data_IF_074751689026
#
_entry.id   IF_074751689026
#
_cell.length_a   1.000
_cell.length_b   1.000
_cell.length_c   1.000
_cell.angle_alpha   90.00
_cell.angle_beta   90.00
_cell.angle_gamma   90.00
#
_symmetry.space_group_name_H-M   'P 1'
#
loop_
_entity.id
_entity.type
_entity.pdbx_description
1 polymer ?
#
# COMPACT_ATOMS: atom_id res chain seq x y z
N UNK A 1 -20.93 81.01 -31.44
CA UNK A 1 -20.72 79.68 -31.95
C UNK A 1 -19.90 78.68 -31.62
N UNK A 2 -18.84 79.02 -32.63
CA UNK A 2 -17.24 78.52 -32.40
C UNK A 2 -16.86 77.97 -30.61
N UNK A 3 -17.33 79.39 -29.39
CA UNK A 3 -16.85 78.70 -28.18
C UNK A 3 -17.82 77.47 -27.52
N UNK A 4 -18.67 77.46 -28.52
CA UNK A 4 -20.03 75.79 -28.12
C UNK A 4 -18.79 74.97 -28.27
N UNK A 5 -18.55 74.66 -30.13
CA UNK A 5 -18.25 73.48 -30.39
C UNK A 5 -17.03 73.23 -29.37
N UNK A 6 -16.30 73.89 -29.23
CA UNK A 6 -14.68 73.86 -28.55
C UNK A 6 -14.91 73.64 -27.40
N UNK A 7 -15.90 73.81 -26.81
CA UNK A 7 -16.02 73.02 -25.19
C UNK A 7 -16.61 72.08 -25.27
N UNK A 8 -17.23 71.68 -25.91
CA UNK A 8 -18.10 70.04 -26.37
C UNK A 8 -17.11 69.12 -26.63
N UNK A 9 -15.69 69.21 -27.53
CA UNK A 9 -14.91 69.02 -27.80
C UNK A 9 -14.30 68.62 -26.75
N UNK A 10 -13.43 69.61 -25.88
CA UNK A 10 -12.71 69.25 -24.78
C UNK A 10 -13.38 68.35 -24.00
N UNK A 11 -15.09 68.52 -23.16
CA UNK A 11 -15.44 67.40 -22.38
C UNK A 11 -15.57 66.46 -23.28
N UNK A 12 -15.84 66.18 -24.59
CA UNK A 12 -15.60 64.69 -25.19
C UNK A 12 -14.33 64.13 -25.02
N UNK A 13 -13.28 64.98 -25.01
CA UNK A 13 -11.30 64.30 -24.81
C UNK A 13 -11.48 64.07 -23.60
N UNK A 14 -11.94 64.62 -22.43
CA UNK A 14 -11.89 64.43 -21.16
C UNK A 14 -12.24 62.95 -20.66
N UNK A 15 -13.26 63.26 -21.17
CA UNK A 15 -14.11 61.57 -20.95
C UNK A 15 -13.56 60.52 -21.70
N UNK A 16 -12.70 60.29 -22.69
CA UNK A 16 -12.16 59.55 -23.26
C UNK A 16 -10.80 58.93 -22.39
N UNK A 17 -9.96 59.94 -22.04
CA UNK A 17 -8.92 60.28 -21.23
C UNK A 17 -9.44 59.36 -19.83
N UNK A 18 -10.64 59.84 -19.47
CA UNK A 18 -10.70 58.83 -17.83
C UNK A 18 -11.08 57.71 -18.51
N UNK A 19 -11.39 57.18 -19.18
CA UNK A 19 -12.30 55.90 -19.82
C UNK A 19 -10.85 54.82 -19.91
N UNK A 20 -9.79 55.66 -20.46
CA UNK A 20 -8.84 54.91 -20.95
C UNK A 20 -8.01 55.27 -19.26
N UNK A 21 -7.96 55.56 -18.52
CA UNK A 21 -7.23 55.88 -17.46
C UNK A 21 -7.80 54.54 -16.24
N UNK A 22 -9.40 54.42 -16.78
CA UNK A 22 -10.01 53.54 -15.63
C UNK A 22 -9.93 52.43 -16.57
N UNK A 23 -9.41 51.65 -17.55
CA UNK A 23 -8.91 50.52 -18.00
C UNK A 23 -8.36 50.50 -17.82
N UNK A 24 -6.77 51.03 -17.79
CA UNK A 24 -6.04 50.92 -17.84
C UNK A 24 -5.86 50.37 -16.12
N UNK A 25 -5.99 51.54 -14.98
CA UNK A 25 -5.81 50.53 -13.59
C UNK A 25 -6.80 49.31 -13.69
N UNK A 26 -7.67 49.20 -13.83
CA UNK A 26 -8.36 48.11 -13.87
C UNK A 26 -7.65 46.58 -14.11
N UNK A 27 -7.31 47.35 -15.86
CA UNK A 27 -6.40 45.93 -16.02
C UNK A 27 -4.71 45.70 -15.61
N UNK A 28 -4.80 46.63 -14.51
CA UNK A 28 -3.40 46.64 -14.01
C UNK A 28 -3.49 45.67 -12.41
N UNK A 29 -4.67 46.09 -11.69
CA UNK A 29 -5.37 45.36 -10.80
C UNK A 29 -6.01 44.05 -10.94
N UNK A 30 -6.55 43.34 -11.90
CA UNK A 30 -6.99 42.78 -12.98
C UNK A 30 -5.90 41.79 -12.57
N UNK A 31 -4.82 42.02 -13.56
CA UNK A 31 -3.18 41.70 -13.48
C UNK A 31 -2.50 41.05 -12.09
N UNK A 32 -2.63 42.42 -11.27
CA UNK A 32 -2.34 41.91 -10.10
C UNK A 32 -2.70 40.96 -9.02
N UNK A 33 -4.04 41.06 -8.95
CA UNK A 33 -5.16 39.85 -8.57
C UNK A 33 -4.87 38.82 -8.88
N UNK A 34 -4.85 38.94 -10.16
CA UNK A 34 -4.47 37.24 -10.70
C UNK A 34 -2.58 36.78 -10.75
N UNK A 35 -1.97 37.56 -10.95
CA UNK A 35 -0.48 36.94 -10.26
C UNK A 35 -0.14 36.99 -8.80
N UNK A 36 -1.13 37.71 -7.90
CA UNK A 36 -0.76 37.23 -6.32
C UNK A 36 -2.09 35.74 -6.33
N UNK A 37 -3.01 35.99 -6.97
CA UNK A 37 -3.31 34.03 -6.79
C UNK A 37 -2.75 33.05 -7.37
N UNK A 38 -2.09 33.80 -8.60
CA UNK A 38 -0.97 32.54 -8.84
C UNK A 38 0.04 32.07 -7.50
N UNK A 39 0.70 33.05 -7.20
CA UNK A 39 1.69 32.74 -5.68
C UNK A 39 1.18 32.28 -4.68
N UNK A 40 -0.20 32.41 -4.72
CA UNK A 40 -1.23 31.65 -3.05
C UNK A 40 -2.00 30.66 -3.54
N UNK A 41 -1.39 29.83 -4.30
CA UNK A 41 -2.86 28.74 -4.61
C UNK A 41 -1.96 27.34 -5.56
N UNK A 42 -0.50 27.47 -5.20
CA UNK A 42 0.21 25.59 -5.72
C UNK A 42 0.85 25.52 -4.90
N UNK A 43 0.97 25.68 -3.89
CA UNK A 43 1.07 24.37 -3.07
C UNK A 43 0.47 22.95 -3.25
N UNK A 44 0.39 22.60 -4.68
CA UNK A 44 -0.27 21.57 -4.68
C UNK A 44 0.49 20.73 -3.85
N UNK A 45 -0.20 19.88 -2.94
CA UNK A 45 0.18 19.11 -2.45
C UNK A 45 0.34 17.65 -2.90
N UNK A 46 1.73 17.39 -3.31
CA UNK A 46 1.93 16.48 -4.04
C UNK A 46 1.37 15.04 -3.25
N UNK A 47 0.75 14.59 -3.72
CA UNK A 47 0.91 12.95 -2.71
C UNK A 47 1.84 12.59 -3.32
N UNK A 48 2.56 11.85 -2.26
CA UNK A 48 3.58 11.08 -1.86
C UNK A 48 3.32 9.58 -2.63
N UNK A 49 4.25 9.12 -3.93
CA UNK A 49 4.25 7.65 -3.90
C UNK A 49 4.64 6.69 -2.73
N UNK A 50 4.17 6.14 -2.94
CA UNK A 50 4.35 4.59 -1.89
C UNK A 50 5.72 4.60 -1.22
N UNK A 51 6.68 4.59 -2.21
CA UNK A 51 8.02 4.98 -1.84
C UNK A 51 9.01 5.76 -1.30
N UNK A 52 8.31 7.10 -1.76
CA UNK A 52 8.86 8.09 -1.24
C UNK A 52 8.45 8.85 -0.21
N UNK A 53 6.99 8.31 0.20
CA UNK A 53 6.22 7.76 1.76
C UNK A 53 7.40 7.00 3.25
N UNK A 54 7.72 5.89 2.07
CA UNK A 54 8.71 4.83 3.23
C UNK A 54 10.12 5.97 3.28
N UNK A 55 10.43 6.24 2.15
CA UNK A 55 11.95 7.04 2.48
C UNK A 55 11.93 8.03 3.47
N UNK A 56 10.59 9.05 3.23
CA UNK A 56 10.63 10.43 3.81
C UNK A 56 10.24 10.07 5.85
N UNK A 57 9.93 8.96 5.95
CA UNK A 57 8.66 8.79 6.74
C UNK A 57 9.88 8.44 8.26
N UNK A 58 9.83 9.20 9.10
CA UNK A 58 10.58 9.07 10.17
C UNK A 58 9.93 9.26 11.34
N UNK A 59 9.58 8.57 12.97
CA UNK A 59 9.00 8.88 13.85
C UNK A 59 10.19 9.40 14.76
N UNK A 60 10.02 10.58 15.16
CA UNK A 60 11.31 11.57 16.10
C UNK A 60 11.08 10.90 17.62
N UNK A 61 12.27 10.55 18.12
CA UNK A 61 12.43 10.14 19.74
C UNK A 61 12.27 8.61 19.85
N UNK A 62 11.59 7.95 18.55
CA UNK A 62 11.67 6.68 19.12
C UNK A 62 13.15 5.21 19.41
N UNK A 63 14.55 6.24 18.72
CA UNK A 63 15.58 5.54 18.95
C UNK A 63 16.02 5.97 20.49
N UNK A 64 15.60 7.08 20.76
CA UNK A 64 16.15 7.36 22.40
C UNK A 64 14.73 6.52 22.93
N UNK A 65 14.16 6.05 23.12
CA UNK A 65 13.28 4.93 23.44
C UNK A 65 13.78 3.65 23.60
N UNK A 66 14.76 3.40 22.40
CA UNK A 66 15.22 2.21 22.55
C UNK A 66 15.05 1.46 21.44
N UNK A 67 13.96 1.58 20.33
CA UNK A 67 14.01 0.87 19.39
C UNK A 67 14.75 1.25 18.53
N UNK A 68 14.82 0.34 17.27
CA UNK A 68 15.93 -0.46 16.16
C UNK A 68 15.00 0.27 15.10
N UNK A 69 15.71 0.99 14.17
CA UNK A 69 15.16 1.03 12.64
C UNK A 69 15.59 -0.49 11.92
N UNK A 70 14.62 -0.84 11.10
CA UNK A 70 14.56 -1.63 9.99
C UNK A 70 14.17 -1.43 8.36
N UNK A 71 14.59 -1.22 7.73
CA UNK A 71 14.16 -1.24 6.31
C UNK A 71 13.71 -2.69 5.71
N UNK A 72 12.98 -2.09 4.48
CA UNK A 72 13.19 -3.79 3.85
C UNK A 72 12.05 -4.92 4.64
N UNK A 73 11.30 -4.62 5.94
CA UNK A 73 10.61 -5.70 6.82
C UNK A 73 10.03 -6.41 5.50
N UNK A 74 9.62 -7.42 6.11
CA UNK A 74 8.30 -8.16 5.08
C UNK A 74 7.47 -7.76 5.55
N UNK A 75 6.27 -7.14 5.45
CA UNK A 75 5.04 -6.51 5.49
C UNK A 75 4.00 -7.44 4.85
N UNK A 76 2.36 -7.22 5.52
CA UNK A 76 1.30 -7.80 4.86
C UNK A 76 0.54 -6.55 4.73
N UNK A 77 0.47 -6.00 4.18
CA UNK A 77 -0.49 -5.14 3.98
C UNK A 77 -2.45 -5.80 4.13
N UNK A 78 -3.47 -5.04 4.49
CA UNK A 78 -4.42 -5.84 4.23
C UNK A 78 -5.21 -4.59 3.67
N UNK A 79 -6.03 -4.74 2.43
CA UNK A 79 -6.93 -3.32 2.20
C UNK A 79 -8.34 -3.86 1.28
N UNK A 80 -9.09 -3.38 1.56
CA UNK A 80 -10.46 -3.26 1.16
C UNK A 80 -11.41 -1.95 -0.02
N UNK A 81 -11.03 -2.52 -0.82
CA UNK A 81 -11.79 -1.90 -2.12
C UNK A 81 -13.46 -1.49 -2.01
N UNK A 82 -13.37 -0.29 -2.52
CA UNK A 82 -15.07 -0.11 -2.51
C UNK A 82 -15.70 -1.13 -3.63
N UNK A 83 -15.45 -1.54 -4.70
CA UNK A 83 -16.14 -2.37 -5.37
C UNK A 83 -16.42 -3.68 -5.29
N UNK A 84 -15.50 -4.07 -4.47
CA UNK A 84 -15.68 -5.69 -3.58
C UNK A 84 -15.15 -5.83 -2.21
N UNK A 85 -15.07 -6.45 -1.05
CA UNK A 85 -14.23 -6.03 -0.22
C UNK A 85 -13.15 -7.27 -0.80
N UNK A 86 -12.00 -6.92 -1.24
CA UNK A 86 -10.93 -7.28 -2.03
C UNK A 86 -10.43 -7.40 -0.09
N UNK A 87 -8.95 -8.61 0.20
CA UNK A 87 -8.07 -8.65 1.02
C UNK A 87 -7.31 -8.61 0.66
N UNK A 88 -6.12 -7.90 -0.39
CA UNK A 88 -5.19 -8.30 -0.51
C UNK A 88 -4.40 -8.38 0.80
N UNK A 89 -3.61 -9.78 0.43
CA UNK A 89 -2.33 -9.48 1.77
C UNK A 89 -1.38 -9.16 0.68
N UNK A 90 -0.61 -8.11 1.11
CA UNK A 90 0.77 -7.93 -0.24
C UNK A 90 1.86 -7.90 0.63
N UNK A 91 2.58 -9.01 0.46
CA UNK A 91 4.40 -8.92 0.48
C UNK A 91 4.54 -7.84 0.11
N UNK A 92 5.01 -6.70 1.04
CA UNK A 92 5.32 -5.88 0.65
C UNK A 92 7.04 -5.53 0.87
N UNK A 93 7.86 -5.06 -0.14
CA UNK A 93 9.28 -4.86 0.25
C UNK A 93 9.62 -3.33 0.60
N UNK A 94 8.69 -2.33 0.54
CA UNK A 94 8.70 -0.96 0.31
C UNK A 94 7.74 -1.00 1.99
N UNK A 95 8.68 -1.00 3.15
CA UNK A 95 8.25 -0.87 4.24
C UNK A 95 9.34 -0.22 5.56
N UNK A 96 9.11 0.05 6.30
CA UNK A 96 9.64 0.30 7.50
C UNK A 96 9.22 -0.17 8.97
N UNK A 97 10.04 -0.61 9.46
CA UNK A 97 9.94 -1.29 10.82
C UNK A 97 10.13 -0.56 11.82
N UNK A 98 9.97 -0.30 13.65
CA UNK A 98 10.48 0.67 14.16
C UNK A 98 10.45 -0.83 14.84
N UNK A 99 11.00 -1.82 15.89
CA UNK A 99 11.22 -2.81 16.93
C UNK A 99 11.90 -2.35 17.79
N UNK A 100 11.39 -2.73 19.41
CA UNK A 100 12.45 -2.94 20.50
C UNK A 100 11.71 -4.02 21.63
N UNK A 101 12.91 -4.93 22.17
CA UNK A 101 13.19 -5.60 23.26
C UNK A 101 12.69 -5.01 24.61
N UNK A 102 12.47 -3.60 24.74
CA UNK A 102 11.74 -3.21 26.33
C UNK A 102 10.54 -3.22 26.45
N UNK A 103 9.80 -4.35 27.27
CA UNK A 103 8.33 -4.55 27.37
C UNK A 103 7.87 -3.21 27.98
N UNK A 104 8.00 -2.40 28.53
CA UNK A 104 7.72 -1.36 29.02
C UNK A 104 7.03 -0.47 27.80
N UNK A 105 7.18 -0.10 26.43
CA UNK A 105 6.81 0.75 25.48
C UNK A 105 5.65 0.81 24.93
N UNK A 106 4.96 -0.14 25.52
CA UNK A 106 3.43 -0.50 24.76
C UNK A 106 2.48 0.58 24.88
N UNK A 107 2.85 1.65 25.32
CA UNK A 107 2.32 3.39 25.97
C UNK A 107 2.68 3.85 24.91
N UNK A 108 3.70 3.54 23.86
CA UNK A 108 3.73 4.78 23.08
C UNK A 108 3.22 4.48 21.79
N UNK A 109 2.40 3.64 21.50
CA UNK A 109 1.24 3.21 20.20
C UNK A 109 0.05 4.33 19.61
N UNK A 110 -0.03 5.19 21.27
CA UNK A 110 -0.74 6.11 20.68
C UNK A 110 -0.03 7.58 20.13
N UNK A 111 1.30 7.95 20.89
CA UNK A 111 2.05 8.63 20.23
C UNK A 111 2.15 8.72 18.91
N UNK A 112 3.16 7.33 18.41
CA UNK A 112 3.19 6.69 17.01
C UNK A 112 2.11 6.96 15.88
N UNK A 113 0.92 6.55 16.52
CA UNK A 113 -0.06 6.50 15.74
C UNK A 113 -0.55 8.12 15.15
N UNK A 114 -0.61 9.43 15.98
CA UNK A 114 -0.08 10.82 16.17
C UNK A 114 0.42 11.45 15.01
N UNK A 115 1.84 10.86 15.20
CA UNK A 115 3.12 11.65 14.21
C UNK A 115 2.60 11.04 13.25
N UNK A 116 2.28 9.67 13.03
CA UNK A 116 2.06 8.51 11.90
C UNK A 116 1.06 9.65 10.95
N UNK A 117 0.26 9.63 11.46
CA UNK A 117 -1.35 10.20 10.85
C UNK A 117 -0.85 11.41 10.48
N UNK A 118 0.09 12.59 11.25
CA UNK A 118 0.02 13.87 10.64
C UNK A 118 1.00 14.00 9.43
N UNK A 119 2.25 13.11 9.45
CA UNK A 119 3.21 12.77 8.13
C UNK A 119 1.89 12.65 7.07
N UNK A 120 1.11 11.37 7.41
CA UNK A 120 0.43 10.50 5.88
C UNK A 120 -0.56 12.04 5.67
N UNK A 121 -1.35 12.70 6.44
CA UNK A 121 -2.03 13.68 6.16
C UNK A 121 -1.20 14.91 5.23
N UNK A 122 0.05 15.01 5.76
CA UNK A 122 0.90 16.18 5.23
C UNK A 122 1.24 15.39 3.81
N UNK A 123 1.34 14.03 3.71
CA UNK A 123 1.86 13.38 2.43
C UNK A 123 0.96 13.22 1.20
N UNK A 124 -0.40 13.81 1.73
CA UNK A 124 -1.66 13.59 0.66
C UNK A 124 -2.38 12.75 0.80
N UNK A 125 -2.10 11.99 2.07
CA UNK A 125 -3.31 10.66 2.11
C UNK A 125 -4.16 11.23 3.38
N UNK A 126 -5.28 10.48 3.73
CA UNK A 126 -6.18 10.45 4.13
C UNK A 126 -6.90 9.06 5.27
N UNK A 127 -6.98 9.22 6.17
CA UNK A 127 -7.40 8.21 7.07
C UNK A 127 -8.25 7.55 6.77
N UNK A 128 -8.37 5.90 6.50
CA UNK A 128 -9.53 5.25 6.06
C UNK A 128 -9.64 4.19 6.66
N UNK A 129 -11.59 4.20 7.59
CA UNK A 129 -11.57 2.99 7.89
C UNK A 129 -11.80 1.74 7.40
N UNK A 130 -11.38 1.10 6.32
CA UNK A 130 -11.23 -0.01 5.22
C UNK A 130 -10.68 -1.21 6.28
N UNK A 131 -10.27 -0.83 7.69
CA UNK A 131 -9.36 -2.35 8.11
C UNK A 131 -10.23 -3.25 8.02
N UNK A 132 -9.57 -4.45 7.91
CA UNK A 132 -10.32 -5.09 7.61
C UNK A 132 -10.00 -6.34 9.20
N UNK A 133 -10.80 -6.72 9.88
CA UNK A 133 -11.52 -6.93 11.32
C UNK A 133 -9.62 -7.89 11.49
N UNK A 134 -9.44 -7.68 12.38
CA UNK A 134 -8.32 -8.53 13.26
C UNK A 134 -8.98 -9.32 14.56
N UNK A 135 -8.91 -10.68 14.78
CA UNK A 135 -9.24 -11.04 15.93
C UNK A 135 -8.30 -11.09 17.11
N UNK A 136 -7.38 -10.49 16.64
CA UNK A 136 -6.35 -10.74 17.79
C UNK A 136 -6.34 -9.16 18.40
N UNK A 137 -6.70 -9.25 19.95
CA UNK A 137 -6.77 -7.78 20.81
C UNK A 137 -5.55 -6.97 20.71
N UNK A 138 -4.27 -7.90 20.39
CA UNK A 138 -2.56 -7.32 20.38
C UNK A 138 -2.06 -6.21 19.50
N UNK A 139 -2.67 -6.33 18.02
CA UNK A 139 -2.21 -5.14 17.41
C UNK A 139 -3.02 -4.26 17.17
N UNK A 140 -3.02 -3.13 16.96
CA UNK A 140 -3.51 -1.71 16.86
C UNK A 140 -3.17 -1.40 14.91
N UNK A 141 -4.33 -0.89 13.91
CA UNK A 141 -4.19 -0.93 12.61
C UNK A 141 -4.69 0.02 12.56
N UNK A 142 -3.70 1.00 11.42
CA UNK A 142 -4.62 1.98 10.84
C UNK A 142 -4.26 2.14 9.36
N UNK A 143 -5.04 2.86 8.58
CA UNK A 143 -5.19 2.80 7.04
C UNK A 143 -4.95 3.84 6.90
N UNK A 144 -4.17 4.60 6.04
CA UNK A 144 -4.49 5.59 4.69
C UNK A 144 -4.39 5.81 3.78
N UNK A 145 -4.91 6.24 3.05
CA UNK A 145 -5.51 6.31 1.48
C UNK A 145 -5.27 7.20 0.97
N UNK A 146 -4.90 7.11 -0.32
CA UNK A 146 -4.82 8.32 -1.58
C UNK A 146 -5.02 7.97 -2.92
N UNK A 147 -5.63 8.74 -3.98
CA UNK A 147 -5.42 8.51 -4.99
C UNK A 147 -4.79 7.62 -5.71
N UNK A 148 -3.24 7.16 -5.76
CA UNK A 148 -2.35 6.34 -6.03
C UNK A 148 -1.48 5.34 -4.99
N UNK A 149 -2.06 5.02 -3.42
CA UNK A 149 -1.25 4.35 -2.89
C UNK A 149 -2.20 4.20 -1.83
N UNK A 150 -2.12 2.97 -0.90
CA UNK A 150 -2.16 2.34 0.27
C UNK A 150 -1.13 2.19 1.33
N UNK A 151 -1.33 3.07 2.31
CA UNK A 151 -0.51 2.09 3.50
C UNK A 151 -1.27 2.11 4.55
N UNK A 152 -0.28 0.94 5.79
CA UNK A 152 -1.35 0.65 6.45
C UNK A 152 -0.13 0.78 7.62
N UNK A 153 -0.02 1.23 8.75
CA UNK A 153 0.60 1.21 10.40
C UNK A 153 -0.38 -0.09 10.81
N UNK A 154 0.72 -0.85 11.16
CA UNK A 154 0.79 -1.68 12.56
C UNK A 154 1.03 -1.74 13.30
N UNK A 155 0.87 -1.59 14.82
CA UNK A 155 1.94 -1.22 15.98
C UNK A 155 0.60 -2.69 16.88
N UNK A 156 1.97 -3.22 17.76
CA UNK A 156 1.38 -3.73 18.95
C UNK A 156 1.42 -3.15 20.02
N UNK A 157 0.15 -3.15 20.37
CA UNK A 157 -0.29 -2.79 21.79
C UNK A 157 -0.02 -3.89 22.69
N UNK A 158 0.52 -4.65 22.66
CA UNK A 158 0.64 -5.81 23.34
C UNK A 158 1.55 -6.62 23.53
N UNK A 159 3.30 -7.47 23.60
CA UNK A 159 3.94 -8.33 23.24
C UNK A 159 2.84 -9.61 23.24
N UNK A 160 2.29 -10.03 22.02
CA UNK A 160 1.81 -10.98 21.70
C UNK A 160 2.08 -12.38 22.74
N UNK A 161 3.71 -12.73 22.77
CA UNK A 161 4.26 -13.44 23.93
C UNK A 161 5.59 -12.40 24.80
N UNK A 162 5.58 -13.29 26.00
CA UNK A 162 6.75 -12.29 26.63
C UNK A 162 8.00 -12.50 25.46
N UNK A 163 8.56 -13.11 24.56
CA UNK A 163 9.70 -13.32 23.64
C UNK A 163 9.63 -12.42 22.42
N UNK A 164 8.15 -11.84 21.99
CA UNK A 164 8.21 -11.05 20.68
C UNK A 164 8.53 -9.42 21.24
N UNK A 165 9.38 -9.17 20.12
CA UNK A 165 9.97 -7.70 20.21
C UNK A 165 8.34 -6.65 19.99
N UNK A 166 7.73 -5.70 20.56
CA UNK A 166 7.15 -4.08 20.51
C UNK A 166 7.98 -3.44 19.18
N UNK A 167 6.63 -3.53 18.33
CA UNK A 167 7.17 -3.03 16.45
C UNK A 167 6.17 -1.98 16.71
N UNK A 168 6.24 -1.19 15.61
CA UNK A 168 5.96 -0.37 14.82
C UNK A 168 6.30 -0.29 13.64
N UNK A 169 5.00 -0.83 12.45
CA UNK A 169 5.37 -1.25 10.54
C UNK A 169 4.66 -0.18 10.17
N UNK A 170 5.09 0.44 9.12
CA UNK A 170 4.51 1.39 8.31
C UNK A 170 4.48 1.09 6.67
N UNK A 171 3.35 0.47 6.21
CA UNK A 171 3.69 -0.08 5.22
C UNK A 171 3.02 0.30 3.92
N UNK A 172 3.59 0.68 2.76
CA UNK A 172 3.17 1.24 1.96
C UNK A 172 2.99 0.07 0.18
N UNK A 173 2.00 0.60 -0.28
CA UNK A 173 1.63 0.15 -1.68
C UNK A 173 1.00 0.94 -2.55
N UNK A 174 1.52 0.52 -4.08
CA UNK A 174 0.58 1.41 -5.05
C UNK A 174 -0.98 0.97 -5.01
N UNK A 175 -1.90 1.30 -5.73
CA UNK A 175 -3.28 0.87 -6.18
C UNK A 175 -3.35 0.14 -7.33
N UNK A 176 -2.04 0.47 -8.24
CA UNK A 176 -2.15 -0.30 -9.39
C UNK A 176 -1.47 -1.58 -8.70
N UNK A 177 -0.48 -1.91 -7.57
CA UNK A 177 0.14 -3.45 -7.30
C UNK A 177 -0.70 -4.08 -6.72
N UNK A 178 -1.88 -3.35 -6.47
CA UNK A 178 -3.11 -4.26 -5.21
C UNK A 178 -3.86 -4.74 -6.81
N UNK A 179 -4.27 -3.98 -7.84
CA UNK A 179 -5.09 -4.14 -8.68
C UNK A 179 -4.18 -5.30 -9.50
N UNK A 180 -2.68 -5.16 -9.39
CA UNK A 180 -2.04 -5.96 -10.64
C UNK A 180 -2.27 -7.40 -9.74
N UNK A 181 -2.06 -7.49 -8.56
CA UNK A 181 -2.25 -8.76 -7.68
C UNK A 181 -3.81 -9.50 -7.75
N UNK A 182 -4.57 -8.52 -7.64
CA UNK A 182 -5.90 -9.15 -7.45
C UNK A 182 -6.21 -9.90 -8.93
N UNK A 183 -5.70 -9.17 -10.23
CA UNK A 183 -5.93 -9.63 -11.59
C UNK A 183 -5.22 -11.13 -11.57
N UNK A 184 -3.95 -10.84 -11.42
CA UNK A 184 -2.74 -11.98 -11.11
C UNK A 184 -3.91 -13.30 -10.35
N UNK A 185 -4.48 -12.79 -8.51
CA UNK A 185 -5.52 -13.74 -8.12
C UNK A 185 -6.76 -14.56 -8.79
N UNK A 186 -7.40 -14.06 -9.45
CA UNK A 186 -8.21 -13.78 -10.47
C UNK A 186 -8.19 -14.97 -11.50
N UNK A 187 -7.10 -14.42 -12.37
CA UNK A 187 -6.49 -15.29 -13.40
C UNK A 187 -5.48 -16.90 -12.67
N UNK A 188 -5.07 -17.12 -11.75
CA UNK A 188 -5.05 -18.51 -10.70
C UNK A 188 -6.57 -18.81 -10.64
N UNK A 189 -7.30 -18.63 -9.69
CA UNK A 189 -8.18 -18.71 -9.27
C UNK A 189 -9.04 -20.10 -10.76
N UNK A 190 -8.94 -18.66 -11.70
CA UNK A 190 -9.71 -19.22 -12.82
C UNK A 190 -9.82 -20.45 -13.57
N UNK A 191 -8.01 -21.11 -13.15
CA UNK A 191 -7.57 -22.11 -13.58
C UNK A 191 -8.10 -23.61 -12.84
N UNK A 192 -8.86 -23.86 -11.45
CA UNK A 192 -9.56 -24.30 -11.01
C UNK A 192 -10.57 -24.90 -11.33
N UNK A 193 -11.52 -24.23 -12.62
CA UNK A 193 -12.62 -24.14 -12.55
C UNK A 193 -14.16 -23.88 -11.89
N UNK A 194 -13.79 -23.81 -10.86
CA UNK A 194 -14.61 -23.63 -9.14
C UNK A 194 -15.06 -21.90 -9.54
N UNK A 195 -16.17 -21.01 -9.01
CA UNK A 195 -16.56 -19.93 -8.68
C UNK A 195 -15.80 -19.48 -7.62
N UNK A 196 -14.49 -19.39 -7.25
CA UNK A 196 -13.53 -19.03 -6.41
C UNK A 196 -13.64 -17.68 -6.83
N UNK A 197 -14.33 -16.87 -5.54
CA UNK A 197 -14.19 -15.32 -5.84
C UNK A 197 -12.38 -14.75 -5.23
N UNK A 198 -11.55 -14.30 -5.97
CA UNK A 198 -10.77 -13.58 -5.63
C UNK A 198 -10.65 -12.81 -4.06
N UNK A 199 -11.74 -12.50 -3.76
CA UNK A 199 -12.25 -11.76 -2.43
C UNK A 199 -11.78 -12.80 -1.37
N UNK A 200 -12.11 -13.70 -1.49
CA UNK A 200 -12.23 -14.95 -0.20
C UNK A 200 -10.81 -15.51 -0.46
N UNK A 201 -9.38 -15.15 -1.19
CA UNK A 201 -8.51 -16.19 -0.97
C UNK A 201 -7.12 -14.65 -0.26
N UNK A 202 -6.14 -14.81 -0.34
CA UNK A 202 -4.98 -14.18 0.69
C UNK A 202 -3.94 -15.21 -0.24
N UNK A 203 -3.23 -14.02 -0.35
CA UNK A 203 -1.38 -14.61 -0.69
C UNK A 203 -0.73 -14.59 0.22
N UNK A 204 -0.62 -16.01 0.33
CA UNK A 204 0.10 -16.80 1.43
C UNK A 204 1.65 -16.37 1.36
N UNK A 205 2.50 -16.98 0.23
CA UNK A 205 4.10 -16.97 -0.46
C UNK A 205 3.60 -17.04 -2.02
N UNK A 206 5.11 -16.18 -2.31
CA UNK A 206 5.58 -16.38 -3.83
C UNK A 206 7.36 -17.18 -3.61
N UNK A 207 7.22 -17.90 -4.10
CA UNK A 207 8.74 -18.29 -4.10
C UNK A 207 9.33 -18.08 -5.81
N UNK A 208 9.73 -17.79 -6.13
CA UNK A 208 10.80 -17.77 -7.10
C UNK A 208 12.03 -17.87 -7.52
N UNK A 209 12.66 -18.97 -8.42
CA UNK A 209 13.87 -19.09 -8.45
C UNK A 209 14.13 -19.47 -10.22
N UNK A 210 15.29 -18.94 -10.59
CA UNK A 210 15.47 -18.96 -12.04
C UNK A 210 16.73 -19.90 -11.91
N UNK A 211 16.63 -20.97 -12.86
CA UNK A 211 17.76 -22.14 -13.38
C UNK A 211 17.62 -22.22 -14.55
N UNK A 212 19.29 -21.84 -15.72
CA UNK A 212 19.18 -22.49 -17.13
C UNK A 212 18.16 -21.21 -18.17
N UNK A 213 18.09 -20.41 -17.63
CA UNK A 213 17.17 -19.62 -18.11
C UNK A 213 15.78 -19.54 -18.30
N UNK A 214 15.47 -20.27 -17.18
CA UNK A 214 13.94 -20.87 -16.89
C UNK A 214 13.42 -20.49 -15.92
N UNK A 215 12.25 -19.71 -15.82
CA UNK A 215 11.14 -19.22 -14.48
C UNK A 215 10.72 -20.53 -13.71
N UNK A 216 10.92 -20.63 -12.62
CA UNK A 216 10.31 -21.94 -11.43
C UNK A 216 9.70 -20.71 -10.44
N UNK A 217 8.16 -20.69 -10.31
CA UNK A 217 7.56 -20.34 -9.02
C UNK A 217 6.52 -20.84 -8.79
N UNK A 218 6.41 -20.66 -7.18
CA UNK A 218 5.50 -21.44 -6.46
C UNK A 218 4.86 -20.69 -5.66
N UNK A 219 3.25 -20.47 -5.97
CA UNK A 219 2.39 -19.75 -5.02
C UNK A 219 1.32 -20.15 -4.21
N UNK A 220 1.03 -20.02 -2.90
CA UNK A 220 0.04 -19.82 -2.34
C UNK A 220 -0.88 -19.65 -2.17
N UNK A 221 -2.47 -19.78 -1.93
CA UNK A 221 -3.56 -18.79 -1.86
C UNK A 221 -4.20 -19.38 -0.44
N UNK A 222 -4.42 -18.50 0.67
CA UNK A 222 -4.88 -19.15 1.63
C UNK A 222 -6.47 -18.29 1.70
N UNK A 223 -7.37 -19.59 1.72
CA UNK A 223 -8.63 -19.39 2.07
C UNK A 223 -9.16 -18.33 3.77
N UNK A 224 -9.61 -17.49 3.32
CA UNK A 224 -10.01 -16.48 4.83
C UNK A 224 -11.05 -17.71 5.65
N UNK A 225 -11.61 -18.48 4.64
CA UNK A 225 -13.00 -18.88 5.28
C UNK A 225 -13.12 -20.17 5.64
N UNK A 226 -11.77 -20.95 4.37
CA UNK A 226 -12.16 -22.55 4.39
C UNK A 226 -11.34 -23.26 4.90
N UNK A 227 -10.32 -22.55 5.72
CA UNK A 227 -9.24 -23.66 6.27
C UNK A 227 -8.06 -24.08 5.11
N UNK A 228 -8.44 -23.59 3.50
CA UNK A 228 -7.78 -24.02 2.00
C UNK A 228 -6.56 -23.61 1.92
N UNK A 229 -5.72 -24.00 1.42
CA UNK A 229 -4.44 -23.25 1.05
C UNK A 229 -4.52 -23.70 -0.35
N UNK A 230 -4.38 -22.89 -1.48
CA UNK A 230 -4.39 -23.60 -2.77
C UNK A 230 -2.97 -23.66 -3.47
N UNK A 231 -2.24 -24.55 -3.50
CA UNK A 231 -1.05 -24.19 -4.40
C UNK A 231 -1.10 -24.22 -5.91
N UNK A 232 -0.70 -23.34 -6.62
CA UNK A 232 0.12 -22.93 -7.78
C UNK A 232 1.47 -23.06 -7.93
N UNK A 233 1.93 -23.81 -9.07
CA UNK A 233 3.42 -23.54 -9.81
C UNK A 233 3.00 -23.10 -10.68
N UNK A 234 4.28 -22.11 -11.46
CA UNK A 234 4.72 -21.78 -13.40
C UNK A 234 6.24 -22.24 -12.97
N UNK A 235 6.40 -22.71 -14.80
CA UNK A 235 7.15 -22.51 -15.16
C UNK A 235 7.23 -21.68 -16.51
N UNK A 236 8.04 -20.72 -16.54
CA UNK A 236 8.10 -19.63 -17.27
C UNK A 236 6.85 -18.54 -17.36
N UNK A 237 6.18 -18.83 -16.03
CA UNK A 237 5.00 -17.74 -15.85
C UNK A 237 3.91 -18.63 -16.24
N UNK A 238 3.91 -20.15 -16.57
CA UNK A 238 2.89 -20.91 -17.50
C UNK A 238 2.43 -21.63 -15.88
N UNK A 239 1.06 -20.73 -15.13
CA UNK A 239 0.49 -21.54 -14.19
C UNK A 239 -0.23 -22.69 -14.16
N UNK A 240 -0.25 -23.12 -13.47
CA UNK A 240 -0.90 -24.62 -12.88
C UNK A 240 -1.46 -24.83 -11.35
N UNK A 241 -2.72 -24.79 -11.01
CA UNK A 241 -2.83 -24.95 -9.68
C UNK A 241 -2.91 -26.63 -9.78
N UNK A 242 -1.82 -26.93 -8.75
CA UNK A 242 -1.84 -28.49 -7.84
C UNK A 242 -2.47 -29.10 -7.38
N UNK A 243 -2.70 -28.14 -6.55
CA UNK A 243 -3.90 -28.90 -5.40
C UNK A 243 -3.81 -28.41 -4.41
N UNK A 244 -4.49 -29.16 -2.89
CA UNK A 244 -4.78 -28.27 -1.55
C UNK A 244 -3.32 -28.25 -0.98
N UNK A 245 -2.99 -27.40 -0.41
CA UNK A 245 -1.73 -27.78 0.83
C UNK A 245 -3.03 -27.93 2.00
N UNK A 246 -2.35 -29.04 2.60
CA UNK A 246 -3.44 -29.09 4.21
C UNK A 246 -2.69 -28.72 5.16
N UNK A 247 -3.00 -27.85 5.85
CA UNK A 247 -2.35 -27.10 6.68
C UNK A 247 -2.07 -28.09 8.16
N UNK A 248 -0.69 -28.49 7.80
CA UNK A 248 -0.11 -29.33 9.06
C UNK A 248 -0.49 -28.63 10.65
N UNK A 249 -0.62 -29.49 11.13
CA UNK A 249 -1.30 -29.43 12.78
C UNK A 249 0.26 -28.60 13.30
N UNK A 250 -0.59 -27.49 14.17
CA UNK A 250 0.16 -26.30 15.04
C UNK A 250 1.45 -27.38 15.91
N UNK A 251 2.69 -28.06 15.52
CA UNK A 251 3.42 -29.13 15.85
C UNK A 251 4.67 -29.45 15.65
N UNK A 252 4.88 -29.24 14.22
CA UNK A 252 6.08 -29.98 14.20
C UNK A 252 7.27 -28.38 13.14
N UNK A 253 8.06 -28.21 13.92
CA UNK A 253 9.28 -27.30 13.59
C UNK A 253 10.63 -27.53 12.35
N UNK A 254 10.05 -28.47 11.92
CA UNK A 254 11.11 -28.80 10.53
C UNK A 254 10.29 -29.72 9.35
N UNK A 255 8.88 -29.29 9.23
CA UNK A 255 7.83 -29.92 8.07
C UNK A 255 6.94 -29.04 7.55
N UNK A 256 6.95 -28.16 6.81
CA UNK A 256 6.28 -27.00 6.51
C UNK A 256 4.69 -27.20 6.08
N UNK A 257 4.58 -28.54 5.46
CA UNK A 257 2.83 -28.58 5.02
C UNK A 257 2.84 -30.00 5.16
N UNK A 258 1.47 -30.67 4.87
CA UNK A 258 1.03 -31.85 5.01
C UNK A 258 1.01 -31.99 3.30
N UNK A 259 1.22 -32.71 2.46
CA UNK A 259 1.78 -32.67 1.28
C UNK A 259 0.28 -34.13 1.10
N UNK A 260 -0.69 -33.99 0.19
CA UNK A 260 -1.19 -35.20 -0.14
C UNK A 260 -0.68 -36.21 -1.09
N UNK A 261 -1.06 -37.46 -1.64
CA UNK A 261 -0.47 -38.36 -2.62
C UNK A 261 -0.70 -37.97 -3.82
N UNK A 262 -1.50 -36.91 -4.26
CA UNK A 262 -2.18 -36.75 -5.20
C UNK A 262 -1.27 -35.49 -5.39
N UNK A 263 -0.60 -34.46 -4.54
CA UNK A 263 -0.09 -33.22 -4.48
C UNK A 263 1.78 -34.44 -5.02
N UNK A 264 2.07 -35.15 -4.00
CA UNK A 264 3.13 -35.43 -4.29
C UNK A 264 3.53 -35.81 -5.44
N UNK A 265 2.62 -36.32 -6.20
CA UNK A 265 2.87 -37.05 -7.90
C UNK A 265 3.50 -35.63 -8.26
N UNK A 266 2.49 -34.07 -8.55
CA UNK A 266 2.88 -33.20 -9.26
C UNK A 266 4.34 -32.45 -8.63
N UNK A 267 4.38 -32.78 -7.13
CA UNK A 267 5.77 -31.91 -6.78
C UNK A 267 6.95 -32.41 -7.32
N UNK A 268 6.67 -33.70 -7.47
CA UNK A 268 8.21 -34.81 -8.32
C UNK A 268 8.07 -34.45 -9.95
N UNK A 269 7.02 -33.99 -10.85
CA UNK A 269 7.01 -33.51 -11.82
C UNK A 269 7.90 -33.17 -12.28
N UNK A 270 8.75 -33.77 -13.38
CA UNK A 270 10.67 -33.89 -13.83
C UNK A 270 10.16 -32.39 -14.67
N UNK A 271 9.07 -31.89 -15.12
CA UNK A 271 9.05 -30.40 -15.56
C UNK A 271 9.62 -29.12 -14.50
N UNK A 272 9.48 -29.23 -13.61
CA UNK A 272 9.81 -28.57 -12.45
C UNK A 272 11.63 -28.71 -12.11
N UNK A 273 11.97 -29.18 -12.61
CA UNK A 273 13.61 -30.21 -12.55
C UNK A 273 13.86 -30.07 -11.05
N UNK A 274 12.97 -30.46 -10.00
CA UNK A 274 13.29 -30.69 -8.58
C UNK A 274 12.71 -29.32 -7.65
N UNK A 275 12.32 -28.25 -8.65
CA UNK A 275 12.28 -27.00 -7.65
C UNK A 275 11.50 -26.56 -6.69
N UNK A 276 10.13 -27.95 -7.12
CA UNK A 276 9.02 -27.73 -5.70
C UNK A 276 9.11 -28.36 -4.65
N UNK A 277 10.04 -29.22 -4.95
CA UNK A 277 10.40 -30.46 -3.70
C UNK A 277 11.48 -29.88 -3.01
N UNK A 278 12.54 -29.10 -3.76
CA UNK A 278 12.92 -28.57 -2.59
C UNK A 278 12.61 -27.21 -1.95
N UNK A 279 11.45 -26.15 -2.84
CA UNK A 279 11.07 -25.70 -2.05
C UNK A 279 10.23 -25.89 -1.11
N UNK A 280 9.18 -27.16 -0.94
CA UNK A 280 8.21 -27.28 -0.08
C UNK A 280 8.65 -28.45 0.84
N UNK A 281 9.39 -29.07 0.49
CA UNK A 281 9.79 -30.64 1.30
C UNK A 281 10.78 -30.85 2.04
N UNK A 282 12.17 -29.80 1.56
CA UNK A 282 13.32 -29.76 1.72
C UNK A 282 14.35 -28.40 2.87
N UNK A 283 13.36 -27.61 2.87
CA UNK A 283 13.87 -26.37 3.40
C UNK A 283 13.10 -25.72 4.64
#
# INVERSE_FOLDING_TARGET
MRNLINKKILIAIMTVVIIIVVSIITIFLLKAITSKKTTVETTLNKTLSADEVIESFKITKLSEKGYIKLNDSPAILQYKSSAETIGVNLSIKSSIMYTTNNTKNSKDTPEVQSQTTTFMKNSGFEADDTTIYNNNKTMAYKTFSSSHAVCQLVSTDEPVVSSQSHFHQLSCVSKKSITDQYDAIKKLLSTIGSPAKPSDYMLAFVISNSKDNIKYSILSLNSKTKHQNLLFASVDDNWEYLGDLLGGGKQYATEKYSITPELQVKINDAKYKGFLKESLVKG
#
